data_IF_131094567219
#
_entry.id   IF_131094567219
#
_cell.length_a   1.000
_cell.length_b   1.000
_cell.length_c   1.000
_cell.angle_alpha   90.00
_cell.angle_beta   90.00
_cell.angle_gamma   90.00
#
_symmetry.space_group_name_H-M   'P 1'
#
loop_
_entity.id
_entity.type
_entity.pdbx_description
1 polymer ?
#
# COMPACT_ATOMS: atom_id res chain seq x y z
N UNK A 1 5.39 18.48 4.05
CA UNK A 1 6.17 18.89 4.83
C UNK A 1 7.50 17.88 5.03
N UNK A 2 8.61 18.46 4.02
CA UNK A 2 9.77 17.96 3.69
C UNK A 2 10.65 17.51 4.81
N UNK A 3 10.41 18.03 6.08
CA UNK A 3 10.87 17.45 7.28
C UNK A 3 10.46 16.43 7.97
N UNK A 4 9.25 15.66 7.12
CA UNK A 4 9.03 14.49 7.70
C UNK A 4 9.44 13.33 6.20
N UNK A 5 10.38 13.51 5.73
CA UNK A 5 11.08 12.35 4.62
C UNK A 5 11.69 11.48 5.46
N UNK A 6 12.95 11.62 6.79
CA UNK A 6 13.20 10.73 7.19
C UNK A 6 12.19 9.55 7.90
N UNK A 7 11.33 9.99 8.40
CA UNK A 7 10.26 9.36 9.01
C UNK A 7 9.54 8.51 8.33
N UNK A 8 8.90 9.14 7.21
CA UNK A 8 8.47 7.91 5.99
C UNK A 8 8.97 7.22 5.73
N UNK A 9 10.33 7.67 5.31
CA UNK A 9 11.31 6.69 4.17
C UNK A 9 12.06 5.76 5.27
N UNK A 10 11.54 5.16 6.58
CA UNK A 10 11.92 4.44 7.38
C UNK A 10 11.01 3.44 7.15
N UNK A 11 9.30 3.24 6.66
CA UNK A 11 9.06 2.85 6.61
C UNK A 11 9.02 2.08 6.10
N UNK A 12 9.97 2.36 4.73
CA UNK A 12 10.04 1.38 3.69
C UNK A 12 12.06 0.65 3.96
N UNK A 13 12.30 1.14 5.21
CA UNK A 13 13.30 0.76 5.76
C UNK A 13 13.44 -0.74 5.83
N UNK A 14 14.68 -1.71 5.77
CA UNK A 14 14.77 -2.97 6.06
C UNK A 14 15.90 -3.51 7.25
N UNK A 15 15.55 -2.29 7.37
CA UNK A 15 16.88 -2.62 8.80
C UNK A 15 16.41 -1.42 10.06
N UNK A 16 15.61 0.11 9.62
CA UNK A 16 15.22 0.29 10.95
C UNK A 16 14.20 1.26 11.05
N UNK A 17 13.33 0.24 10.72
CA UNK A 17 11.79 0.12 10.96
C UNK A 17 10.79 0.47 12.23
N UNK A 18 10.21 1.95 12.48
CA UNK A 18 10.31 2.23 13.97
C UNK A 18 9.20 1.85 14.36
N UNK A 19 8.08 1.22 13.96
CA UNK A 19 6.35 0.96 13.89
C UNK A 19 6.55 -0.85 13.50
N UNK A 20 6.12 -1.25 14.52
CA UNK A 20 5.91 -2.68 14.10
C UNK A 20 4.35 -2.64 13.81
N UNK A 21 3.41 -1.77 14.35
CA UNK A 21 1.92 -1.72 13.99
C UNK A 21 1.14 -1.28 12.58
N UNK A 22 2.35 -0.67 11.79
CA UNK A 22 2.01 -0.30 10.26
C UNK A 22 2.22 -0.97 8.94
N UNK A 23 1.67 -1.94 9.38
CA UNK A 23 1.87 -3.01 7.86
C UNK A 23 3.44 -3.18 7.78
N UNK A 24 3.65 -3.59 6.60
CA UNK A 24 5.28 -4.72 6.21
C UNK A 24 5.77 -3.30 5.21
N UNK A 25 7.24 -3.83 5.45
CA UNK A 25 8.09 -2.39 4.62
C UNK A 25 7.68 -2.27 3.22
N UNK A 26 6.84 -3.82 2.06
CA UNK A 26 6.73 -3.80 1.24
C UNK A 26 5.36 -3.07 1.17
N UNK A 27 4.85 -3.36 2.07
CA UNK A 27 2.78 -2.81 2.29
C UNK A 27 3.22 -0.90 2.12
N UNK A 28 4.01 -0.52 3.01
CA UNK A 28 4.24 1.06 2.96
C UNK A 28 5.13 1.62 0.88
N UNK A 29 6.05 0.66 0.81
CA UNK A 29 6.60 0.71 -0.62
C UNK A 29 5.04 0.96 -1.75
N UNK A 30 4.33 0.08 -1.54
CA UNK A 30 3.30 -0.02 -2.58
C UNK A 30 2.50 1.13 -2.24
N UNK A 31 1.97 1.67 -1.19
CA UNK A 31 1.60 2.84 -0.67
C UNK A 31 1.96 4.00 -0.96
N UNK A 32 3.23 4.09 -1.24
CA UNK A 32 3.85 5.10 -2.01
C UNK A 32 3.87 5.03 -3.49
N UNK A 33 4.21 3.92 -4.12
CA UNK A 33 4.07 3.85 -5.19
C UNK A 33 2.54 4.08 -5.82
N UNK A 34 1.75 3.89 -5.35
CA UNK A 34 0.22 4.18 -5.52
C UNK A 34 -0.04 5.83 -5.61
N UNK A 35 0.41 6.47 -4.17
CA UNK A 35 0.43 7.86 -4.26
C UNK A 35 1.09 8.85 -5.25
N UNK A 36 2.20 7.99 -6.11
CA UNK A 36 2.73 8.74 -6.81
C UNK A 36 1.99 8.86 -8.14
N UNK A 37 1.19 8.11 -8.19
CA UNK A 37 0.37 7.95 -9.53
C UNK A 37 -1.02 8.68 -9.49
N UNK A 38 -1.34 9.75 -7.88
CA UNK A 38 -2.19 10.40 -8.28
C UNK A 38 -1.66 11.80 -8.06
N UNK A 39 -2.52 12.46 -9.18
CA UNK A 39 -2.74 13.80 -9.16
C UNK A 39 -2.66 15.12 -7.93
N UNK A 40 -3.36 14.42 -7.04
CA UNK A 40 -3.27 14.77 -5.71
C UNK A 40 -2.56 15.03 -4.41
N UNK A 41 -1.37 13.76 -5.03
CA UNK A 41 -0.26 13.34 -3.83
C UNK A 41 1.04 13.70 -4.64
N UNK A 42 1.52 13.44 -6.16
CA UNK A 42 2.22 13.29 -6.50
C UNK A 42 3.74 13.81 -6.14
N UNK A 43 3.02 15.07 -6.32
CA UNK A 43 3.95 16.69 -5.65
C UNK A 43 4.09 16.79 -4.21
N UNK A 44 3.60 16.19 -3.53
CA UNK A 44 3.57 16.18 -2.10
C UNK A 44 5.12 15.98 -2.25
N UNK A 45 5.86 16.89 -1.10
CA UNK A 45 7.24 16.70 -0.70
C UNK A 45 7.83 15.04 -0.63
N UNK A 46 7.22 14.54 0.45
CA UNK A 46 7.64 13.55 1.19
C UNK A 46 7.14 12.26 -0.37
N UNK A 47 5.85 12.46 -0.97
CA UNK A 47 5.22 10.98 -2.45
C UNK A 47 6.44 11.78 -3.41
N UNK A 48 6.86 12.80 -3.46
CA UNK A 48 7.89 12.85 -4.81
C UNK A 48 9.04 12.58 -4.45
N UNK A 49 9.53 12.08 -3.51
CA UNK A 49 10.65 12.25 -2.96
C UNK A 49 10.99 10.43 -2.94
N UNK A 50 9.71 9.92 -2.41
CA UNK A 50 9.69 8.52 -2.06
C UNK A 50 9.33 7.75 -3.07
N UNK A 51 8.61 8.00 -4.35
CA UNK A 51 7.84 7.24 -5.34
C UNK A 51 8.76 6.76 -5.99
N UNK A 52 9.70 6.84 -6.67
CA UNK A 52 11.10 6.61 -7.49
C UNK A 52 11.14 5.33 -6.91
N UNK A 53 11.83 5.63 -5.48
CA UNK A 53 12.18 4.51 -4.19
C UNK A 53 11.39 3.63 -4.34
N UNK A 54 10.06 3.56 -4.15
CA UNK A 54 9.00 2.46 -4.03
C UNK A 54 8.81 1.98 -5.27
N UNK A 55 8.78 2.38 -6.37
CA UNK A 55 8.56 1.95 -7.80
C UNK A 55 9.65 0.89 -8.24
N UNK A 56 10.64 0.86 -7.70
CA UNK A 56 12.51 0.26 -7.19
C UNK A 56 12.16 -0.97 -6.82
N UNK A 57 11.16 -0.98 -5.54
CA UNK A 57 10.99 -2.30 -4.43
C UNK A 57 9.86 -2.72 -4.66
N UNK A 58 8.82 -1.95 -5.13
CA UNK A 58 7.84 -3.29 -5.24
C UNK A 58 6.90 -2.64 -7.31
N UNK A 59 6.69 -3.99 -7.96
CA UNK A 59 5.75 -3.63 -8.96
C UNK A 59 4.14 -3.56 -9.03
N UNK A 60 3.60 -3.10 -9.94
CA UNK A 60 2.41 -3.28 -9.86
C UNK A 60 1.53 -4.34 -10.08
N UNK A 61 2.32 -5.50 -10.40
CA UNK A 61 1.96 -7.09 -10.32
C UNK A 61 1.86 -7.04 -8.43
N UNK A 62 3.11 -6.61 -7.98
CA UNK A 62 3.28 -6.70 -6.90
C UNK A 62 2.05 -5.92 -5.54
N UNK A 63 1.74 -4.53 -5.96
CA UNK A 63 0.51 -3.74 -5.53
C UNK A 63 -0.63 -4.92 -5.96
N UNK A 64 -1.06 -5.32 -6.80
CA UNK A 64 -2.22 -5.87 -6.93
C UNK A 64 -2.56 -7.08 -6.40
N UNK A 65 -1.01 -8.08 -6.12
CA UNK A 65 -1.04 -9.00 -5.09
C UNK A 65 -1.57 -8.79 -4.24
N UNK A 66 -0.67 -7.59 -3.23
CA UNK A 66 -1.05 -7.30 -1.98
C UNK A 66 -2.38 -6.42 -1.77
N UNK A 67 -3.35 -6.15 -2.73
CA UNK A 67 -4.88 -5.90 -2.74
C UNK A 67 -5.87 -6.63 -2.69
N UNK A 68 -5.37 -7.77 -3.38
CA UNK A 68 -5.72 -9.08 -3.90
C UNK A 68 -6.73 -9.73 -2.42
N UNK A 69 -7.73 -9.63 -2.29
CA UNK A 69 -8.33 -10.14 -1.29
C UNK A 69 -7.79 -11.90 -1.34
N UNK A 70 -7.53 -12.50 -0.02
CA UNK A 70 -7.03 -13.39 0.97
C UNK A 70 -8.28 -14.17 1.54
N UNK A 71 -8.59 -15.57 0.65
CA UNK A 71 -10.02 -15.92 1.69
C UNK A 71 -9.67 -17.15 2.33
N UNK A 72 -8.46 -17.00 2.93
CA UNK A 72 -8.44 -17.53 4.28
C UNK A 72 -8.60 -16.53 5.63
N UNK A 73 -9.16 -15.06 5.40
CA UNK A 73 -9.48 -13.89 5.60
C UNK A 73 -11.00 -13.66 5.55
N UNK A 74 -11.94 -14.74 4.97
CA UNK A 74 -13.14 -14.45 4.79
C UNK A 74 -13.90 -14.21 6.18
N UNK A 75 -14.98 -13.83 5.84
CA UNK A 75 -15.45 -13.40 7.48
C UNK A 75 -16.34 -14.69 7.91
N UNK A 76 -16.49 -14.83 9.19
CA UNK A 76 -16.82 -16.43 9.89
C UNK A 76 -18.16 -16.28 9.73
N UNK A 77 -19.09 -15.43 9.13
CA UNK A 77 -20.48 -15.66 9.17
C UNK A 77 -21.05 -15.65 7.60
N UNK A 78 -21.31 -16.71 6.98
CA UNK A 78 -21.55 -17.24 5.46
C UNK A 78 -22.69 -15.81 4.93
N UNK A 79 -23.84 -15.05 5.57
CA UNK A 79 -24.22 -14.24 5.15
C UNK A 79 -23.60 -13.12 5.11
N UNK A 80 -22.58 -12.51 5.78
CA UNK A 80 -21.55 -11.50 5.37
C UNK A 80 -20.61 -11.90 4.45
N UNK A 81 -20.04 -12.63 4.75
CA UNK A 81 -19.03 -13.20 4.04
C UNK A 81 -19.45 -13.06 2.25
N UNK A 82 -20.57 -14.07 1.50
CA UNK A 82 -21.52 -13.48 0.30
C UNK A 82 -22.18 -12.13 0.09
N UNK A 83 -22.12 -11.54 1.24
CA UNK A 83 -22.61 -9.98 1.51
C UNK A 83 -21.08 -9.15 0.72
N UNK A 84 -19.98 -9.10 1.42
CA UNK A 84 -18.95 -8.68 1.21
C UNK A 84 -18.21 -9.16 -0.27
N UNK A 85 -18.22 -10.37 -0.66
CA UNK A 85 -17.82 -11.27 -2.00
C UNK A 85 -19.02 -10.73 -3.51
N UNK A 86 -19.99 -10.56 -3.22
CA UNK A 86 -20.69 -9.87 -3.89
C UNK A 86 -20.43 -8.12 -4.10
N UNK A 87 -19.61 -7.30 -3.12
CA UNK A 87 -19.08 -6.28 -3.47
C UNK A 87 -17.88 -6.27 -3.60
N UNK A 88 -17.30 -7.73 -3.39
CA UNK A 88 -15.36 -7.17 -4.32
C UNK A 88 -15.65 -7.83 -5.69
N UNK A 89 -16.65 -7.55 -6.21
CA UNK A 89 -16.34 -7.75 -7.50
C UNK A 89 -15.42 -6.33 -8.10
N UNK A 90 -15.09 -7.17 -9.37
CA UNK A 90 -13.82 -5.90 -9.94
C UNK A 90 -14.37 -5.36 -10.03
N UNK A 91 -14.29 -3.76 -9.32
CA UNK A 91 -14.63 -2.90 -10.67
C UNK A 91 -13.79 -3.22 -12.29
N UNK A 92 -14.17 -2.97 -13.31
CA UNK A 92 -13.68 -3.47 -14.54
C UNK A 92 -12.98 -1.92 -14.46
N UNK A 93 -12.10 -1.78 -14.91
CA UNK A 93 -11.45 -0.43 -15.36
C UNK A 93 -12.05 -0.56 -16.98
#
# INVERSE_FOLDING_TARGET
>A
DPAQLDGFAALMSPTDKPFECVGERRESAAAFRMLAGQDEWRDAAVVAALGPRARALVSDDDVDRLLAPDPALAFPDPAVARSVDRLMVPVRA
#
